data_IF_517719256882
#
_entry.id   IF_517719256882
#
_cell.length_a   1.000
_cell.length_b   1.000
_cell.length_c   1.000
_cell.angle_alpha   90.00
_cell.angle_beta   90.00
_cell.angle_gamma   90.00
#
_symmetry.space_group_name_H-M   'P 1'
#
loop_
_entity.id
_entity.type
_entity.pdbx_description
1 polymer ?
#
# COMPACT_ATOMS: atom_id res chain seq x y z
N UNK A 1 -4.50 18.00 22.17
CA UNK A 1 -3.75 18.00 23.24
C UNK A 1 -4.18 16.43 24.56
N UNK A 2 -3.88 15.50 24.52
CA UNK A 2 -4.36 14.95 25.99
C UNK A 2 -3.97 16.18 27.23
N UNK A 3 -4.33 16.52 28.27
CA UNK A 3 -3.56 17.71 29.24
C UNK A 3 -3.04 16.49 30.64
N UNK A 4 -2.62 15.74 29.91
CA UNK A 4 -1.71 14.71 30.61
C UNK A 4 -0.60 13.54 30.00
N UNK A 5 0.05 14.04 29.37
CA UNK A 5 0.79 13.77 28.42
C UNK A 5 1.26 12.51 28.49
N UNK A 6 -0.65 11.64 28.09
CA UNK A 6 -0.42 10.40 27.36
C UNK A 6 -0.21 10.14 26.03
N UNK A 7 0.98 9.42 25.79
CA UNK A 7 1.13 8.66 24.60
C UNK A 7 0.90 7.08 24.57
N UNK A 8 0.40 6.71 23.33
CA UNK A 8 0.58 5.60 23.32
C UNK A 8 -1.57 4.96 23.33
N UNK A 9 -2.26 5.69 23.11
CA UNK A 9 -3.41 5.56 23.10
C UNK A 9 -4.19 5.49 21.59
N UNK A 10 -3.01 5.78 21.08
CA UNK A 10 -3.61 5.82 19.29
C UNK A 10 -4.59 6.85 18.76
N UNK A 11 -4.49 7.95 19.81
CA UNK A 11 -5.24 9.22 19.91
C UNK A 11 -5.01 9.87 18.39
N UNK A 12 -6.03 10.62 17.04
CA UNK A 12 -4.89 10.85 16.42
C UNK A 12 -4.29 12.69 16.50
N UNK A 13 -4.31 13.25 17.53
CA UNK A 13 -3.85 14.12 18.29
C UNK A 13 -1.97 13.70 18.62
N UNK A 14 -2.01 12.37 19.15
CA UNK A 14 -0.96 11.33 19.27
C UNK A 14 -0.14 10.77 18.00
N UNK A 15 -0.94 10.47 16.80
CA UNK A 15 -0.19 9.64 16.26
C UNK A 15 0.26 10.18 14.36
N UNK A 16 -0.34 11.46 14.44
CA UNK A 16 -0.62 12.35 13.15
C UNK A 16 1.19 13.02 13.55
N UNK A 17 1.88 12.58 12.54
CA UNK A 17 3.18 13.58 12.54
C UNK A 17 3.39 13.60 11.08
N UNK A 18 4.09 14.82 10.86
CA UNK A 18 4.19 15.60 9.33
C UNK A 18 4.93 14.79 8.59
N UNK A 19 4.79 14.12 7.60
CA UNK A 19 5.66 13.80 6.63
C UNK A 19 6.30 15.11 5.34
N UNK A 20 7.44 15.09 5.65
CA UNK A 20 8.03 15.78 4.72
C UNK A 20 9.40 15.08 3.18
N UNK A 21 9.24 14.85 2.22
CA UNK A 21 9.86 14.22 1.43
C UNK A 21 10.50 14.89 0.21
N UNK A 22 11.34 15.10 0.16
CA UNK A 22 12.21 15.80 -0.92
C UNK A 22 13.56 14.90 -1.53
N UNK A 23 14.28 15.48 -2.63
CA UNK A 23 15.49 15.23 -3.24
C UNK A 23 15.08 14.33 -4.86
N UNK A 24 16.49 13.38 -4.82
CA UNK A 24 15.94 12.94 -6.27
C UNK A 24 14.95 11.87 -5.93
N UNK A 25 14.55 11.56 -7.22
CA UNK A 25 13.19 10.57 -7.01
C UNK A 25 11.72 11.03 -6.39
N UNK A 26 11.72 12.24 -6.03
CA UNK A 26 10.77 12.73 -5.12
C UNK A 26 9.67 13.92 -6.23
N UNK A 27 8.61 13.41 -5.91
CA UNK A 27 7.73 14.63 -7.14
C UNK A 27 7.69 15.79 -6.45
N UNK A 28 8.29 17.18 -6.83
CA UNK A 28 7.89 18.38 -6.29
C UNK A 28 6.20 18.53 -6.05
N UNK A 29 6.05 19.63 -4.97
CA UNK A 29 4.65 20.00 -4.91
C UNK A 29 3.70 20.27 -5.87
N UNK A 30 2.11 20.34 -5.73
CA UNK A 30 1.02 19.95 -6.80
C UNK A 30 0.43 21.18 -6.28
N UNK A 31 -0.63 21.95 -6.92
CA UNK A 31 -1.39 22.74 -6.63
C UNK A 31 -2.47 21.72 -5.93
N UNK A 32 -3.34 22.09 -5.20
CA UNK A 32 -4.48 21.23 -4.61
C UNK A 32 -5.31 20.90 -6.03
N UNK A 33 -6.41 19.89 -5.56
CA UNK A 33 -7.05 19.10 -6.04
C UNK A 33 -8.71 19.76 -6.28
N UNK A 34 -9.86 19.53 -7.36
CA UNK A 34 -11.15 19.43 -7.37
C UNK A 34 -11.80 18.36 -7.22
N UNK A 35 -12.26 17.65 -6.10
CA UNK A 35 -12.48 18.29 -4.56
C UNK A 35 -11.12 18.71 -4.29
N UNK A 36 -11.32 19.73 -2.88
CA UNK A 36 -9.84 19.89 -2.52
C UNK A 36 -9.59 18.72 -1.33
N UNK A 37 -8.09 18.42 -1.31
CA UNK A 37 -7.64 17.25 -0.53
C UNK A 37 -7.64 17.72 1.00
N UNK A 38 -8.03 18.99 1.27
CA UNK A 38 -8.08 19.02 2.66
C UNK A 38 -8.71 18.93 2.91
N UNK A 39 -8.99 18.55 4.61
CA UNK A 39 -10.07 18.42 5.74
C UNK A 39 -10.20 20.08 6.64
N UNK A 40 -11.18 20.12 7.90
CA UNK A 40 -11.16 21.10 8.65
C UNK A 40 -9.82 20.71 9.54
N UNK A 41 -9.28 19.38 9.65
CA UNK A 41 -7.85 19.53 10.15
C UNK A 41 -6.52 19.93 9.99
N UNK A 42 -6.41 20.27 8.60
CA UNK A 42 -5.87 20.66 7.48
C UNK A 42 -5.97 22.10 7.42
N UNK A 43 -6.82 22.69 7.16
CA UNK A 43 -7.29 24.17 6.56
C UNK A 43 -6.20 25.11 7.82
N UNK A 44 -6.35 24.97 9.16
CA UNK A 44 -5.11 25.96 9.55
C UNK A 44 -3.68 26.07 9.16
N UNK A 45 -3.28 25.28 8.24
CA UNK A 45 -1.99 24.92 7.99
C UNK A 45 -1.12 25.98 7.24
N UNK A 46 -2.29 26.62 6.32
CA UNK A 46 -1.62 27.89 5.64
C UNK A 46 -0.97 26.73 4.37
N UNK A 47 -1.18 25.53 3.87
CA UNK A 47 -1.26 24.78 3.16
C UNK A 47 -2.07 24.18 2.22
N UNK A 48 -2.91 24.82 2.22
CA UNK A 48 -3.99 24.30 1.36
C UNK A 48 -4.56 24.53 -0.49
N UNK A 49 -3.26 25.45 -0.59
CA UNK A 49 -2.87 25.66 -2.17
C UNK A 49 -2.02 24.27 -2.79
N UNK A 50 -1.68 23.57 -1.82
CA UNK A 50 -0.82 22.12 -2.40
C UNK A 50 -1.58 21.35 -1.81
N UNK A 51 -1.37 20.66 -2.72
CA UNK A 51 -2.08 19.01 -2.79
C UNK A 51 -1.73 18.20 -1.45
N UNK A 52 -2.40 17.67 -0.60
CA UNK A 52 -2.14 16.66 1.02
C UNK A 52 -2.10 15.56 -0.09
N UNK A 53 -0.89 14.96 0.29
CA UNK A 53 -0.71 13.53 0.36
C UNK A 53 -0.49 12.97 1.67
N UNK A 54 -1.77 11.71 2.75
CA UNK A 54 -0.87 10.88 3.42
C UNK A 54 -0.86 10.02 3.16
N UNK A 55 -0.02 9.14 4.28
CA UNK A 55 0.88 7.93 4.25
C UNK A 55 0.48 7.36 5.62
N UNK A 56 0.63 6.13 5.60
CA UNK A 56 0.10 5.60 7.07
C UNK A 56 1.32 5.26 7.56
N UNK A 57 1.91 5.24 8.79
CA UNK A 57 3.50 5.10 9.57
C UNK A 57 4.39 4.03 8.87
N UNK A 58 3.53 2.34 8.77
CA UNK A 58 3.94 1.45 8.30
C UNK A 58 4.34 1.76 6.42
N UNK A 59 3.85 2.79 6.18
CA UNK A 59 3.98 3.03 4.54
C UNK A 59 5.43 3.43 4.05
N UNK A 60 5.85 3.78 5.32
CA UNK A 60 7.42 5.44 4.86
C UNK A 60 8.60 4.13 4.49
N UNK A 61 8.55 2.79 5.12
CA UNK A 61 9.43 2.20 5.12
C UNK A 61 9.67 1.74 3.27
N UNK A 62 8.57 1.25 2.98
CA UNK A 62 8.24 0.69 1.48
C UNK A 62 8.49 1.87 0.18
N UNK A 63 8.03 2.94 0.68
CA UNK A 63 8.73 4.21 -0.27
C UNK A 63 10.28 4.60 -0.09
N UNK A 64 10.73 4.56 1.37
CA UNK A 64 12.16 4.54 1.10
C UNK A 64 13.25 3.51 0.59
N UNK A 65 12.30 2.35 0.60
CA UNK A 65 13.10 1.42 0.28
C UNK A 65 12.94 1.29 -1.76
N UNK A 66 11.69 1.93 -1.97
CA UNK A 66 11.00 2.03 -3.72
C UNK A 66 12.41 3.45 -3.98
N UNK A 67 12.52 4.76 -3.01
CA UNK A 67 13.42 5.82 -3.89
C UNK A 67 15.07 4.83 -3.58
N UNK A 68 15.54 4.45 -2.89
CA UNK A 68 16.87 4.43 -2.92
C UNK A 68 16.86 2.25 -3.57
N UNK A 69 15.71 1.65 -4.11
CA UNK A 69 16.60 0.74 -5.11
C UNK A 69 16.51 -0.40 -4.38
N UNK A 70 15.81 -0.72 -2.97
CA UNK A 70 16.59 -1.70 -2.05
C UNK A 70 15.10 -2.65 -2.23
N UNK A 71 16.16 -3.95 -1.35
CA UNK A 71 14.82 -5.55 -0.97
C UNK A 71 13.87 -4.41 0.11
N UNK A 72 12.78 -4.86 -0.22
CA UNK A 72 11.70 -3.65 0.79
C UNK A 72 11.81 -4.82 1.70
N UNK A 73 11.40 -4.51 3.20
CA UNK A 73 11.80 -4.92 4.21
C UNK A 73 10.66 -6.22 4.47
N UNK A 74 11.54 -7.58 4.88
CA UNK A 74 10.48 -8.40 5.05
C UNK A 74 9.18 -8.84 5.60
N UNK A 75 9.35 -7.86 7.07
CA UNK A 75 8.16 -7.41 7.60
C UNK A 75 7.07 -6.40 7.14
N UNK A 76 7.18 -6.10 5.99
CA UNK A 76 6.93 -4.49 5.52
C UNK A 76 4.94 -4.90 5.57
N UNK A 77 4.20 -4.26 6.48
CA UNK A 77 2.72 -4.01 6.01
C UNK A 77 2.05 -2.88 5.44
N UNK A 78 3.09 -1.85 4.83
CA UNK A 78 3.21 -0.80 4.33
C UNK A 78 2.42 -0.89 2.99
N UNK A 79 1.77 0.58 2.36
CA UNK A 79 1.06 0.25 1.23
C UNK A 79 2.17 1.68 0.49
N UNK A 80 3.02 1.57 -0.62
CA UNK A 80 3.33 2.37 -0.89
C UNK A 80 2.38 3.55 -1.81
N UNK A 81 2.27 4.65 -1.08
CA UNK A 81 1.04 5.82 -1.60
C UNK A 81 0.60 5.45 -3.51
N UNK A 82 2.10 5.44 -3.85
CA UNK A 82 1.84 5.52 -5.81
C UNK A 82 1.16 4.01 -6.42
N UNK A 83 0.90 3.17 -5.42
CA UNK A 83 0.02 2.09 -5.88
C UNK A 83 -1.02 2.40 -6.76
N UNK A 84 -1.96 3.63 -5.54
CA UNK A 84 -3.24 4.40 -5.66
C UNK A 84 -2.99 5.06 -7.45
N UNK A 85 -3.57 4.81 -8.60
CA UNK A 85 -3.66 5.69 -9.36
C UNK A 85 -4.57 6.69 -9.77
N UNK A 86 -5.64 6.74 -8.91
CA UNK A 86 -6.68 8.06 -9.05
C UNK A 86 -5.92 9.19 -7.55
N UNK A 87 -4.90 8.84 -6.99
CA UNK A 87 -4.43 9.95 -6.69
C UNK A 87 -2.61 10.14 -6.73
N UNK A 88 -2.16 11.40 -6.97
CA UNK A 88 -0.97 11.41 -7.34
C UNK A 88 -0.05 10.91 -5.66
N UNK A 89 0.95 10.34 -6.25
CA UNK A 89 1.95 9.66 -5.20
C UNK A 89 2.93 10.63 -5.01
N UNK A 90 3.85 9.97 -4.20
CA UNK A 90 5.31 10.97 -4.38
C UNK A 90 6.65 10.58 -5.27
N UNK A 91 6.60 9.40 -6.42
CA UNK A 91 7.69 9.13 -7.13
C UNK A 91 7.56 10.05 -7.96
N UNK A 92 8.76 10.13 -8.79
CA UNK A 92 9.21 11.00 -10.02
C UNK A 92 10.45 10.34 -10.54
N UNK A 93 10.13 10.14 -11.65
CA UNK A 93 11.04 9.20 -12.79
C UNK A 93 10.51 9.34 -14.09
N UNK A 94 11.62 9.39 -15.41
CA UNK A 94 11.27 9.29 -16.78
C UNK A 94 10.23 8.73 -16.82
N UNK A 95 10.29 7.23 -16.59
CA UNK A 95 9.06 6.19 -17.00
C UNK A 95 8.23 6.03 -16.39
N UNK A 96 8.02 7.17 -15.42
CA UNK A 96 7.16 6.79 -14.14
C UNK A 96 6.27 6.03 -13.66
N UNK A 97 5.43 5.80 -14.66
CA UNK A 97 3.87 5.12 -14.83
C UNK A 97 4.70 3.36 -14.79
N UNK A 98 5.35 3.50 -15.68
CA UNK A 98 5.67 1.87 -15.46
C UNK A 98 6.70 1.50 -14.17
N UNK A 99 7.27 2.37 -13.85
CA UNK A 99 7.96 2.21 -12.34
C UNK A 99 7.03 2.22 -11.65
N UNK A 100 6.40 2.78 -10.88
CA UNK A 100 4.91 2.79 -10.19
C UNK A 100 4.28 1.48 -10.75
N UNK A 101 3.97 1.35 -11.84
CA UNK A 101 3.42 -0.13 -11.64
C UNK A 101 3.86 -1.41 -11.10
N UNK A 102 5.88 -1.33 -11.31
CA UNK A 102 6.55 -2.19 -10.65
C UNK A 102 6.40 -2.29 -9.33
N UNK A 103 6.64 -1.20 -9.32
CA UNK A 103 6.22 -1.00 -7.70
C UNK A 103 5.46 -1.34 -6.87
N UNK A 104 4.06 -1.25 -7.34
CA UNK A 104 2.92 -1.91 -6.91
C UNK A 104 2.79 -3.47 -7.37
N UNK A 105 3.42 -3.94 -8.50
CA UNK A 105 3.76 -5.46 -8.20
C UNK A 105 4.47 -5.84 -6.93
N UNK A 106 5.31 -5.21 -6.72
CA UNK A 106 6.73 -4.92 -5.39
C UNK A 106 5.79 -5.29 -4.36
N UNK A 107 5.07 -3.74 -4.09
CA UNK A 107 4.38 -3.95 -2.97
C UNK A 107 3.71 -5.32 -2.70
N UNK A 108 2.35 -5.83 -3.56
CA UNK A 108 1.77 -6.51 -3.81
C UNK A 108 2.29 -8.44 -3.40
N UNK A 109 3.22 -8.51 -4.22
CA UNK A 109 4.06 -10.16 -3.70
C UNK A 109 4.55 -9.81 -2.44
N UNK A 110 5.17 -8.69 -2.10
CA UNK A 110 5.75 -8.64 0.04
C UNK A 110 4.37 -8.76 0.80
N UNK A 111 3.28 -8.39 0.82
CA UNK A 111 2.18 -8.35 1.04
C UNK A 111 1.58 -9.79 1.20
N UNK A 112 2.05 -9.99 0.21
CA UNK A 112 1.42 -11.77 -0.28
C UNK A 112 1.79 -12.79 0.15
N UNK A 113 3.23 -13.02 0.17
CA UNK A 113 3.95 -13.50 1.60
C UNK A 113 3.63 -13.47 2.91
N UNK A 114 2.97 -12.58 3.55
CA UNK A 114 2.89 -12.64 4.59
C UNK A 114 1.55 -13.70 4.46
N UNK A 115 0.25 -13.26 3.46
CA UNK A 115 -0.79 -14.00 3.93
C UNK A 115 -0.29 -15.27 3.47
N UNK A 116 0.30 -15.46 2.59
CA UNK A 116 0.82 -17.18 2.20
C UNK A 116 1.47 -17.86 3.12
N UNK A 117 2.04 -17.22 4.08
CA UNK A 117 2.79 -17.89 5.25
C UNK A 117 1.35 -17.93 6.48
N UNK A 118 1.11 -17.03 6.54
CA UNK A 118 -0.17 -17.35 7.67
C UNK A 118 -1.40 -18.13 7.61
N UNK A 119 -1.43 -18.13 6.29
CA UNK A 119 -2.26 -18.84 5.74
C UNK A 119 -2.18 -20.51 5.87
N UNK A 120 -0.82 -20.73 6.01
CA UNK A 120 -0.40 -22.64 6.11
C UNK A 120 -0.21 -22.37 7.05
N UNK A 121 0.11 -21.61 8.17
CA UNK A 121 0.54 -21.99 9.54
C UNK A 121 -0.95 -22.10 10.23
N UNK A 122 -2.11 -21.61 9.76
CA UNK A 122 -3.27 -21.54 10.21
C UNK A 122 -3.87 -22.84 9.60
N UNK A 123 -3.64 -23.33 8.40
CA UNK A 123 -4.33 -24.10 7.37
C UNK A 123 -3.74 -25.36 9.01
N UNK A 124 -2.47 -25.24 8.98
CA UNK A 124 -1.51 -26.86 9.99
C UNK A 124 -2.39 -26.98 10.94
N UNK A 125 -2.81 -25.51 11.96
CA UNK A 125 -3.09 -25.72 13.26
C UNK A 125 -4.43 -25.53 13.79
N UNK A 126 -5.21 -24.97 12.25
CA UNK A 126 -6.31 -24.89 12.87
C UNK A 126 -7.71 -26.43 12.48
N UNK A 127 -8.55 -26.94 13.14
CA UNK A 127 -9.31 -28.15 12.91
C UNK A 127 -10.20 -27.73 12.04
N UNK A 128 -11.03 -26.76 11.91
CA UNK A 128 -11.80 -26.30 11.10
C UNK A 128 -11.47 -24.89 10.32
N UNK A 129 -10.10 -25.06 9.66
CA UNK A 129 -9.40 -24.18 8.74
C UNK A 129 -10.50 -23.68 7.36
N UNK A 130 -10.69 -22.19 7.44
CA UNK A 130 -11.69 -21.83 6.18
C UNK A 130 -10.66 -20.87 5.74
N UNK A 131 -10.32 -20.75 4.34
CA UNK A 131 -9.78 -20.10 3.74
C UNK A 131 -9.97 -18.53 3.17
N UNK A 132 -9.39 -17.71 3.87
CA UNK A 132 -9.94 -16.31 3.18
C UNK A 132 -11.10 -16.03 1.48
N UNK A 133 -11.97 -15.90 1.50
CA UNK A 133 -12.92 -16.13 0.48
C UNK A 133 -12.80 -15.32 -1.17
N UNK A 134 -11.78 -14.25 -0.90
CA UNK A 134 -11.79 -13.97 -1.80
C UNK A 134 -10.36 -14.34 -2.40
N UNK A 135 -9.65 -15.25 -2.13
CA UNK A 135 -8.51 -15.92 -2.43
C UNK A 135 -9.20 -17.58 -3.21
N UNK A 136 -10.16 -18.25 -2.05
CA UNK A 136 -10.64 -19.10 -2.49
C UNK A 136 -11.73 -19.44 -3.88
N UNK A 137 -12.10 -18.24 -3.82
CA UNK A 137 -12.71 -17.69 -5.54
C UNK A 137 -11.91 -17.82 -6.75
N UNK A 138 -10.77 -17.20 -6.82
CA UNK A 138 -10.18 -16.78 -7.78
C UNK A 138 -9.16 -18.23 -8.12
N UNK A 139 -9.23 -19.16 -7.51
CA UNK A 139 -8.13 -20.46 -7.52
C UNK A 139 -8.81 -21.98 -7.93
N UNK A 140 -7.74 -22.41 -8.78
CA UNK A 140 -8.35 -23.43 -9.16
C UNK A 140 -7.59 -24.45 -7.45
N UNK A 141 -8.38 -25.37 -7.36
CA UNK A 141 -7.72 -25.84 -5.97
C UNK A 141 -6.24 -26.73 -5.85
N UNK A 142 -5.14 -26.26 -6.79
CA UNK A 142 -4.28 -26.72 -6.82
C UNK A 142 -3.12 -25.58 -7.01
N UNK A 143 -3.44 -24.11 -6.94
CA UNK A 143 -2.69 -22.99 -7.30
C UNK A 143 -2.59 -22.21 -5.31
N UNK A 144 -1.07 -21.50 -5.51
CA UNK A 144 -0.77 -21.41 -4.25
C UNK A 144 -1.68 -19.92 -3.95
N UNK A 145 -2.50 -19.01 -3.28
CA UNK A 145 -2.73 -18.24 -2.55
C UNK A 145 -2.48 -17.08 -3.65
N UNK A 146 -3.44 -16.13 -4.59
CA UNK A 146 -2.67 -15.09 -5.43
C UNK A 146 -2.09 -14.79 -6.26
N UNK A 147 -1.29 -16.59 -7.02
CA UNK A 147 -0.82 -16.82 -7.86
C UNK A 147 -1.45 -16.64 -9.14
N UNK A 148 -2.82 -16.62 -9.82
CA UNK A 148 -3.56 -16.00 -10.82
C UNK A 148 -3.37 -14.60 -10.60
N UNK A 149 -3.33 -13.85 -9.90
CA UNK A 149 -3.68 -12.35 -9.98
C UNK A 149 -2.57 -11.88 -10.13
N UNK A 150 -0.75 -12.42 -9.72
CA UNK A 150 0.09 -11.76 -9.37
C UNK A 150 0.49 -11.94 -11.00
N UNK A 151 0.31 -13.02 -12.22
CA UNK A 151 0.41 -13.20 -13.27
C UNK A 151 -0.09 -12.42 -13.78
N UNK A 152 -1.87 -12.19 -13.87
CA UNK A 152 -2.19 -11.02 -14.66
C UNK A 152 -1.86 -9.66 -14.43
N UNK A 153 -1.37 -8.89 -13.30
CA UNK A 153 -0.61 -7.81 -12.77
C UNK A 153 0.63 -7.96 -13.74
N UNK A 154 1.53 -8.94 -13.91
CA UNK A 154 2.75 -8.76 -14.78
C UNK A 154 2.11 -9.04 -16.19
N UNK A 155 1.14 -9.49 -16.39
CA UNK A 155 1.13 -9.69 -18.00
C UNK A 155 0.83 -7.95 -18.74
N UNK A 156 -0.01 -7.33 -17.32
CA UNK A 156 -0.13 -6.11 -17.89
C UNK A 156 0.79 -5.44 -17.95
N UNK A 157 1.51 -5.28 -17.03
CA UNK A 157 3.07 -4.41 -17.27
C UNK A 157 3.81 -4.75 -18.41
N UNK A 158 3.59 -6.22 -18.60
CA UNK A 158 4.55 -6.36 -19.81
C UNK A 158 3.64 -6.21 -21.21
N UNK A 159 2.58 -5.64 -21.26
CA UNK A 159 1.67 -4.94 -22.47
C UNK A 159 1.44 -3.47 -22.28
N UNK A 160 2.08 -2.89 -21.40
CA UNK A 160 2.06 -1.39 -21.25
C UNK A 160 1.00 -1.02 -20.50
N UNK A 161 -0.16 -2.08 -19.95
CA UNK A 161 -1.30 -1.45 -18.98
C UNK A 161 -0.75 -0.98 -17.60
N UNK A 162 -0.14 -0.43 -17.69
CA UNK A 162 0.48 0.22 -16.08
C UNK A 162 -0.76 0.61 -15.11
N UNK A 163 -1.52 1.73 -15.82
CA UNK A 163 -2.82 2.15 -14.49
C UNK A 163 -3.75 1.03 -14.32
N UNK A 164 -4.19 -0.20 -15.47
CA UNK A 164 -4.72 -1.09 -14.98
C UNK A 164 -3.82 -1.90 -14.14
N UNK A 165 -2.81 -2.32 -14.36
CA UNK A 165 -2.47 -3.15 -13.55
C UNK A 165 -1.71 -2.79 -12.00
N UNK A 166 -1.79 -0.99 -11.35
CA UNK A 166 -1.77 -0.70 -10.74
C UNK A 166 -3.23 -0.72 -10.10
N UNK A 167 -4.52 -0.48 -10.30
CA UNK A 167 -5.71 -0.44 -10.59
C UNK A 167 -6.26 -2.41 -9.97
N UNK A 168 -5.67 -3.13 -10.32
CA UNK A 168 -5.57 -4.35 -9.65
C UNK A 168 -4.37 -4.31 -8.70
N UNK A 169 -3.34 -4.00 -8.80
CA UNK A 169 -2.91 -3.72 -7.56
C UNK A 169 -2.88 -3.86 -6.23
N UNK A 170 -3.72 -2.43 -6.51
CA UNK A 170 -4.19 -1.73 -4.87
C UNK A 170 -5.54 -2.75 -4.58
N UNK A 171 -6.23 -3.06 -5.59
CA UNK A 171 -7.43 -4.05 -4.87
C UNK A 171 -6.86 -5.16 -4.63
N UNK A 172 -5.58 -5.75 -5.18
CA UNK A 172 -5.13 -7.05 -4.50
C UNK A 172 -4.92 -6.79 -3.47
N UNK A 173 -3.94 -5.75 -3.23
CA UNK A 173 -3.43 -5.25 -1.77
C UNK A 173 -3.98 -5.23 -0.23
N UNK A 174 -5.12 -4.49 -1.01
CA UNK A 174 -6.72 -4.37 0.28
C UNK A 174 -6.98 -6.05 0.39
N UNK A 175 -7.54 -6.74 -0.42
CA UNK A 175 -7.83 -7.59 -0.26
C UNK A 175 -6.78 -9.08 0.87
N UNK A 176 -5.90 -8.94 0.17
CA UNK A 176 -4.75 -9.52 0.61
C UNK A 176 -4.26 -9.46 2.63
N UNK A 177 -4.68 -7.95 2.89
CA UNK A 177 -4.54 -7.69 3.91
C UNK A 177 -5.45 -7.51 4.72
N UNK A 178 -6.92 -7.51 4.75
CA UNK A 178 -7.84 -8.26 5.15
C UNK A 178 -7.62 -9.49 5.08
N UNK A 179 -7.52 -10.49 4.38
CA UNK A 179 -7.49 -11.64 4.52
C UNK A 179 -6.17 -11.90 5.88
N UNK A 180 -4.93 -11.03 5.80
CA UNK A 180 -4.39 -11.22 7.15
C UNK A 180 -4.90 -11.24 8.31
N UNK A 181 -5.71 -10.27 8.39
CA UNK A 181 -6.14 -9.60 9.67
C UNK A 181 -7.55 -10.82 9.82
N UNK A 182 -8.31 -11.67 9.09
CA UNK A 182 -8.99 -12.10 9.03
C UNK A 182 -8.21 -13.94 9.32
N UNK A 183 -7.31 -13.99 9.18
CA UNK A 183 -5.82 -15.30 9.71
C UNK A 183 -5.62 -15.12 11.19
N UNK A 184 -5.47 -14.13 11.58
CA UNK A 184 -5.25 -13.28 12.90
C UNK A 184 -6.64 -13.56 14.02
N UNK A 185 -7.50 -13.52 13.23
CA UNK A 185 -8.66 -13.40 14.11
C UNK A 185 -8.80 -15.06 14.29
#
# INVERSE_FOLDING_TARGET
MSKIGNHGDGDPDNTRTPLIAWGKGVRGPLPDSTPSSHDQYSEPFELTHLLRRDVEQADVAALMSTLIGTNWPINSVGVLPDVDPSRPGYLLAKDVEEMQAEAALVNAKVLLEHYRVKHVEKKTHSLFYRPYSYFKRLEDAEQAPGQSTVAVIEDLIRRGGHREARLLAKEFISQTLEGLRYLQT
#
